data_IF_102814699286
#
_entry.id   IF_102814699286
#
_cell.length_a   1.000
_cell.length_b   1.000
_cell.length_c   1.000
_cell.angle_alpha   90.00
_cell.angle_beta   90.00
_cell.angle_gamma   90.00
#
_symmetry.space_group_name_H-M   'P 1'
#
loop_
_entity.id
_entity.type
_entity.pdbx_description
1 polymer ?
#
# COMPACT_ATOMS: atom_id res chain seq x y z
N UNK A 1 -16.92 23.69 -1.78
CA UNK A 1 -16.59 24.53 -0.23
C UNK A 1 -15.28 25.25 -1.25
N UNK A 2 -13.93 24.53 -1.39
CA UNK A 2 -12.63 24.58 -1.85
C UNK A 2 -12.88 25.74 -2.88
N UNK A 3 -14.03 25.98 -3.83
CA UNK A 3 -13.68 26.51 -4.85
C UNK A 3 -14.65 27.77 -4.96
N UNK A 4 -15.75 27.89 -3.90
CA UNK A 4 -16.25 28.98 -3.24
C UNK A 4 -15.27 30.27 -2.14
N UNK A 5 -14.74 29.35 -0.99
CA UNK A 5 -14.54 30.08 -0.33
C UNK A 5 -12.95 29.60 0.13
N UNK A 6 -11.86 29.55 -1.55
CA UNK A 6 -10.70 29.24 -1.34
C UNK A 6 -10.14 27.72 -0.63
N UNK A 7 -8.81 27.53 -0.80
CA UNK A 7 -7.89 26.07 -0.25
C UNK A 7 -8.17 26.20 1.37
N UNK A 8 -8.09 25.00 1.79
CA UNK A 8 -8.45 24.88 2.93
C UNK A 8 -6.65 25.20 3.98
N UNK A 9 -7.00 25.16 4.99
CA UNK A 9 -5.36 26.16 5.36
C UNK A 9 -5.53 25.27 6.65
N UNK A 10 -5.66 24.48 7.65
CA UNK A 10 -5.64 23.51 8.80
C UNK A 10 -7.09 22.32 8.66
N UNK A 11 -6.56 21.41 9.45
CA UNK A 11 -7.29 20.39 9.49
C UNK A 11 -9.00 20.85 10.24
N UNK A 12 -8.49 22.02 11.23
CA UNK A 12 -9.92 22.35 12.28
C UNK A 12 -10.85 23.39 10.68
N UNK A 13 -10.16 23.89 10.29
CA UNK A 13 -10.35 24.47 8.73
C UNK A 13 -11.41 24.06 7.95
N UNK A 14 -10.66 22.53 7.34
CA UNK A 14 -11.25 21.57 6.82
C UNK A 14 -12.48 21.30 7.86
N UNK A 15 -12.75 21.09 8.63
CA UNK A 15 -13.53 20.54 9.41
C UNK A 15 -15.21 21.65 9.91
N UNK A 16 -14.64 22.60 10.10
CA UNK A 16 -15.50 24.33 10.22
C UNK A 16 -16.52 23.99 9.28
N UNK A 17 -15.56 24.24 8.10
CA UNK A 17 -16.61 24.49 6.89
C UNK A 17 -17.09 23.36 5.91
N UNK A 18 -17.23 22.17 6.65
CA UNK A 18 -17.62 20.86 5.78
C UNK A 18 -19.38 20.61 7.20
N UNK A 19 -20.40 20.57 6.14
CA UNK A 19 -21.27 19.43 6.78
C UNK A 19 -21.03 18.15 7.10
N UNK A 20 -20.84 18.57 8.90
CA UNK A 20 -20.85 17.20 9.18
C UNK A 20 -21.30 15.67 9.30
N UNK A 21 -22.82 16.10 9.05
CA UNK A 21 -23.70 15.18 7.94
C UNK A 21 -23.61 14.10 7.23
N UNK A 22 -22.81 15.07 6.70
CA UNK A 22 -22.65 14.48 5.14
C UNK A 22 -21.08 13.64 5.00
N UNK A 23 -20.22 13.90 5.75
CA UNK A 23 -19.18 13.87 6.09
C UNK A 23 -18.19 13.61 7.35
N UNK A 24 -18.49 12.21 7.14
CA UNK A 24 -18.30 11.16 8.69
C UNK A 24 -16.70 10.75 9.01
N UNK A 25 -16.49 11.18 10.34
CA UNK A 25 -15.23 10.86 10.41
C UNK A 25 -14.14 9.45 9.82
N UNK A 26 -14.57 8.88 9.02
CA UNK A 26 -14.36 7.77 8.18
C UNK A 26 -13.60 8.55 6.86
N UNK A 27 -14.13 9.42 6.98
CA UNK A 27 -13.72 10.25 5.38
C UNK A 27 -12.64 11.13 6.25
N UNK A 28 -12.50 11.75 7.14
CA UNK A 28 -11.39 12.46 7.19
C UNK A 28 -10.08 11.95 7.58
N UNK A 29 -10.10 10.31 8.53
CA UNK A 29 -9.78 9.72 8.50
C UNK A 29 -9.11 9.30 7.04
N UNK A 30 -9.38 8.79 6.10
CA UNK A 30 -9.22 7.97 4.95
C UNK A 30 -8.63 9.11 3.79
N UNK A 31 -9.33 10.86 3.93
CA UNK A 31 -8.40 11.84 3.34
C UNK A 31 -7.10 12.04 3.81
N UNK A 32 -6.99 11.86 5.22
CA UNK A 32 -5.22 11.68 6.06
C UNK A 32 -4.57 10.54 5.63
N UNK A 33 -4.83 9.40 5.38
CA UNK A 33 -3.91 8.36 5.29
C UNK A 33 -3.60 8.41 3.74
N UNK A 34 -4.76 8.52 3.06
CA UNK A 34 -4.11 9.03 1.78
C UNK A 34 -3.44 10.37 1.62
N UNK A 35 -3.13 11.16 2.40
CA UNK A 35 -2.19 12.40 2.02
C UNK A 35 -2.80 13.55 1.50
N UNK A 36 -3.92 13.65 1.41
CA UNK A 36 -4.65 15.03 1.10
C UNK A 36 -4.66 16.23 1.85
N UNK A 37 -3.87 16.09 3.25
CA UNK A 37 -3.51 17.09 4.05
C UNK A 37 -1.85 17.33 3.89
N UNK A 38 -1.48 16.90 3.07
CA UNK A 38 0.06 16.72 2.75
C UNK A 38 0.69 18.49 2.84
N UNK A 39 -0.54 19.19 2.10
CA UNK A 39 0.39 20.39 1.56
C UNK A 39 0.07 20.93 2.72
N UNK A 40 -0.58 21.18 3.65
CA UNK A 40 -1.19 21.76 4.94
C UNK A 40 -0.54 21.26 6.24
N UNK A 41 0.18 19.82 6.35
CA UNK A 41 0.72 19.34 7.22
C UNK A 41 1.35 17.73 7.33
N UNK A 42 2.89 17.96 7.24
CA UNK A 42 3.45 16.36 6.69
C UNK A 42 3.14 15.25 7.71
N UNK A 43 3.22 15.73 8.79
CA UNK A 43 2.49 14.91 10.18
C UNK A 43 1.12 13.92 10.24
N UNK A 44 1.10 12.90 9.45
CA UNK A 44 -0.13 12.93 9.16
C UNK A 44 -0.45 11.58 10.67
N UNK A 45 0.02 11.47 11.50
CA UNK A 45 0.15 10.86 12.73
C UNK A 45 -0.63 12.07 13.62
N UNK A 46 -0.25 12.81 13.52
CA UNK A 46 -1.02 14.20 13.84
C UNK A 46 -2.09 14.68 13.60
N UNK A 47 -2.06 14.12 12.26
CA UNK A 47 -3.40 15.00 11.79
C UNK A 47 -4.75 14.19 12.23
N UNK A 48 -4.05 12.88 12.73
CA UNK A 48 -5.11 11.29 12.53
C UNK A 48 -5.59 11.44 13.71
N UNK A 49 -4.64 11.91 14.85
CA UNK A 49 -5.02 12.31 16.20
C UNK A 49 -5.74 12.74 16.70
N UNK A 50 -5.93 14.13 15.44
CA UNK A 50 -6.65 15.28 15.86
C UNK A 50 -8.01 15.56 15.47
N UNK A 51 -8.53 14.23 14.69
CA UNK A 51 -9.67 14.60 13.95
C UNK A 51 -10.22 14.32 14.84
N UNK A 52 -10.80 13.78 15.82
CA UNK A 52 -11.84 14.01 16.74
C UNK A 52 -11.90 15.26 17.74
N UNK A 53 -10.62 15.62 17.66
CA UNK A 53 -10.68 17.22 18.29
C UNK A 53 -11.32 18.48 17.52
N UNK A 54 -10.80 18.13 16.21
CA UNK A 54 -11.42 18.95 14.80
C UNK A 54 -12.47 18.80 14.79
N UNK A 55 -13.69 17.07 14.82
CA UNK A 55 -14.63 17.59 14.72
C UNK A 55 -15.91 18.15 16.00
N UNK A 56 -15.12 17.90 17.09
CA UNK A 56 -15.96 18.31 18.16
C UNK A 56 -16.07 19.69 17.93
N UNK A 57 -14.93 20.54 17.65
CA UNK A 57 -14.69 21.96 17.98
C UNK A 57 -15.59 22.35 16.65
N UNK A 58 -15.85 21.42 15.34
CA UNK A 58 -16.73 21.96 14.34
C UNK A 58 -18.10 22.71 14.89
N UNK A 59 -18.27 21.37 15.49
CA UNK A 59 -19.98 20.72 15.33
C UNK A 59 -20.18 21.77 17.07
N UNK A 60 -19.29 21.98 17.55
CA UNK A 60 -19.44 23.14 19.29
C UNK A 60 -19.74 24.75 18.04
N UNK A 61 -18.45 25.00 17.12
CA UNK A 61 -19.08 26.14 16.00
C UNK A 61 -20.31 26.45 16.07
N UNK A 62 -20.84 25.34 15.07
CA UNK A 62 -22.32 25.12 14.25
C UNK A 62 -23.13 25.15 15.45
N UNK A 63 -22.93 24.53 16.98
CA UNK A 63 -24.26 24.92 17.42
C UNK A 63 -24.10 26.57 17.91
N UNK A 64 -23.25 27.12 18.30
CA UNK A 64 -23.15 28.53 18.97
C UNK A 64 -23.57 29.93 17.70
N UNK A 65 -23.30 29.61 16.45
CA UNK A 65 -23.90 29.73 14.86
C UNK A 65 -25.65 30.15 15.49
N UNK A 66 -26.25 29.31 15.84
CA UNK A 66 -27.91 29.33 16.69
C UNK A 66 -28.03 30.12 17.53
N UNK A 67 -27.30 30.61 17.52
CA UNK A 67 -27.64 31.78 19.32
C UNK A 67 -26.51 32.73 19.42
N UNK A 68 -27.51 33.60 18.71
CA UNK A 68 -26.95 35.28 18.69
C UNK A 68 -25.79 35.88 20.06
N UNK A 69 -24.92 35.21 20.03
CA UNK A 69 -23.40 35.79 21.28
C UNK A 69 -22.85 37.12 20.87
N UNK A 70 -23.11 38.01 20.71
CA UNK A 70 -23.15 39.54 20.56
C UNK A 70 -21.57 39.36 20.33
N UNK A 71 -20.58 38.94 21.45
CA UNK A 71 -19.46 39.20 21.71
C UNK A 71 -18.67 37.81 22.04
N UNK A 72 -17.93 36.90 21.00
CA UNK A 72 -16.90 36.43 20.78
C UNK A 72 -16.22 36.67 19.37
N UNK A 73 -15.28 37.82 19.41
CA UNK A 73 -14.45 37.49 18.33
C UNK A 73 -13.68 35.94 18.51
N UNK A 74 -14.12 35.28 17.77
CA UNK A 74 -13.24 33.72 17.68
C UNK A 74 -11.89 33.70 17.17
N UNK A 75 -11.02 34.31 18.92
CA UNK A 75 -9.87 33.83 18.28
C UNK A 75 -9.26 33.07 17.47
N UNK A 76 -8.96 32.85 15.86
CA UNK A 76 -8.60 32.07 15.25
C UNK A 76 -6.70 31.78 15.93
N UNK A 77 -6.53 31.34 17.60
CA UNK A 77 -5.63 30.86 17.81
C UNK A 77 -5.85 29.57 17.19
N UNK A 78 -4.22 29.30 16.62
CA UNK A 78 -4.04 28.35 16.03
C UNK A 78 -4.71 26.67 17.06
N UNK A 79 -5.62 26.06 16.88
CA UNK A 79 -5.37 25.15 17.95
C UNK A 79 -4.28 23.66 17.31
N UNK A 80 -3.49 23.28 18.38
CA UNK A 80 -2.52 22.69 18.04
C UNK A 80 -3.21 21.29 17.99
N UNK A 81 -2.45 20.74 16.73
CA UNK A 81 -2.46 19.55 16.72
C UNK A 81 -1.84 18.84 17.58
N UNK A 82 -3.04 17.49 18.19
CA UNK A 82 -1.97 16.77 19.03
C UNK A 82 -0.96 16.20 18.04
N UNK A 83 0.24 15.98 19.03
CA UNK A 83 1.72 15.20 18.93
C UNK A 83 1.57 14.17 18.73
N UNK A 84 2.12 13.77 17.54
CA UNK A 84 2.45 11.83 17.47
C UNK A 84 3.28 11.66 16.79
N UNK A 85 3.98 10.82 16.87
CA UNK A 85 5.40 10.48 16.40
C UNK A 85 4.87 10.32 14.84
N UNK A 86 5.97 10.89 13.74
CA UNK A 86 5.55 10.46 12.13
C UNK A 86 5.61 9.30 12.04
N UNK A 87 5.30 9.02 11.00
CA UNK A 87 5.20 7.63 10.74
C UNK A 87 5.99 7.00 9.37
N UNK A 88 6.84 6.09 9.97
CA UNK A 88 7.59 5.46 9.47
C UNK A 88 7.20 5.13 7.92
N UNK A 89 8.43 5.20 6.53
CA UNK A 89 7.57 4.59 5.27
C UNK A 89 6.67 3.71 5.08
N UNK A 90 7.41 2.76 5.72
CA UNK A 90 6.42 1.44 5.41
C UNK A 90 4.60 1.32 6.02
N UNK A 91 4.72 2.01 7.36
CA UNK A 91 3.53 2.50 7.98
C UNK A 91 3.08 3.41 7.01
N UNK A 92 3.46 4.55 6.61
CA UNK A 92 2.89 5.65 6.08
C UNK A 92 2.00 4.95 4.04
N UNK A 93 2.90 3.95 3.92
CA UNK A 93 2.38 3.05 2.48
C UNK A 93 1.12 2.09 2.71
N UNK A 94 0.87 1.62 4.25
CA UNK A 94 0.31 0.76 4.50
C UNK A 94 -0.74 1.36 4.82
N UNK A 95 -0.91 2.65 5.46
CA UNK A 95 -1.64 3.10 5.85
C UNK A 95 -2.78 4.14 4.35
N UNK A 96 -1.79 4.24 3.26
CA UNK A 96 -1.69 4.54 2.30
C UNK A 96 -2.75 3.49 1.13
N UNK A 97 -2.55 2.31 1.13
CA UNK A 97 -2.88 1.24 1.01
C UNK A 97 -4.78 0.95 1.59
N UNK A 98 -5.09 1.25 3.18
CA UNK A 98 -5.47 0.76 3.47
C UNK A 98 -7.07 2.26 3.27
N UNK A 99 -6.23 3.33 3.18
CA UNK A 99 -7.38 4.18 2.24
C UNK A 99 -7.62 4.02 0.81
N UNK A 100 -6.81 3.58 0.05
CA UNK A 100 -6.67 4.26 -1.79
C UNK A 100 -6.97 2.82 -2.08
N UNK A 101 -6.55 1.25 -1.43
CA UNK A 101 -6.66 -0.07 -2.11
C UNK A 101 -5.42 0.12 -3.00
N UNK A 102 -4.14 0.87 -2.91
CA UNK A 102 -3.03 0.95 -3.24
C UNK A 102 -1.94 1.38 -2.99
N UNK A 103 -0.79 1.30 -2.97
CA UNK A 103 0.61 2.26 -2.78
C UNK A 103 0.31 3.44 -3.46
N UNK A 104 1.05 4.54 -2.99
CA UNK A 104 0.84 5.99 -4.20
C UNK A 104 1.77 6.15 -3.88
N UNK A 105 2.44 6.51 -2.61
CA UNK A 105 3.71 7.55 -2.48
C UNK A 105 5.06 7.04 -2.69
N UNK A 106 4.56 5.63 -3.11
CA UNK A 106 6.06 4.68 -3.28
C UNK A 106 5.39 3.06 -3.49
N UNK A 107 6.81 2.78 -3.37
CA UNK A 107 6.28 0.82 -3.53
C UNK A 107 6.79 0.17 -2.67
N UNK A 108 6.46 -0.95 -1.79
CA UNK A 108 7.11 -1.29 -0.63
C UNK A 108 8.10 -2.54 -1.36
N UNK A 109 8.26 -2.84 -2.81
CA UNK A 109 9.41 -3.80 -3.23
C UNK A 109 11.07 -2.81 -3.10
N UNK A 110 10.74 -1.46 -3.32
CA UNK A 110 11.90 -0.79 -3.45
C UNK A 110 12.66 -0.85 -2.03
N UNK A 111 12.00 -1.24 -0.71
CA UNK A 111 12.11 -1.78 0.56
C UNK A 111 13.87 -2.97 0.56
N UNK A 112 13.38 -3.35 -0.82
CA UNK A 112 13.85 -5.20 -0.51
C UNK A 112 15.04 -4.70 -1.93
N UNK A 113 14.60 -3.99 -2.77
CA UNK A 113 15.24 -3.49 -4.59
C UNK A 113 16.61 -4.06 -4.48
N UNK A 114 17.16 -3.53 -3.56
CA UNK A 114 19.02 -3.16 -3.25
C UNK A 114 19.73 -4.48 -3.07
N UNK A 115 19.11 -5.06 -2.14
CA UNK A 115 19.29 -6.93 -1.41
C UNK A 115 18.96 -7.66 -2.73
N UNK A 116 17.64 -7.50 -3.39
CA UNK A 116 17.17 -8.78 -4.13
C UNK A 116 17.72 -8.24 -5.26
N UNK A 117 17.92 -7.33 -5.91
CA UNK A 117 18.74 -7.29 -7.33
C UNK A 117 20.15 -7.81 -7.45
N UNK A 118 20.75 -8.17 -6.27
CA UNK A 118 22.07 -8.93 -6.53
C UNK A 118 21.73 -10.18 -6.15
N UNK A 119 20.59 -10.65 -6.25
CA UNK A 119 20.29 -12.28 -6.67
C UNK A 119 19.27 -12.17 -7.88
N UNK A 120 18.68 -11.63 -8.41
CA UNK A 120 17.26 -11.50 -9.21
C UNK A 120 17.67 -10.08 -9.94
N UNK A 121 18.52 -9.95 -11.00
CA UNK A 121 18.63 -9.03 -11.60
C UNK A 121 17.51 -8.72 -13.16
N UNK A 122 16.65 -9.58 -13.19
CA UNK A 122 15.48 -9.42 -14.19
C UNK A 122 14.20 -8.62 -13.56
N UNK A 123 14.21 -7.43 -14.78
CA UNK A 123 12.62 -6.73 -13.56
C UNK A 123 11.61 -7.48 -14.27
N UNK A 124 10.49 -7.37 -13.74
CA UNK A 124 9.20 -7.74 -14.14
C UNK A 124 8.72 -7.21 -15.31
N UNK A 125 8.93 -6.12 -15.97
CA UNK A 125 8.76 -5.68 -17.14
C UNK A 125 9.42 -6.05 -18.42
N UNK A 126 10.53 -6.31 -18.20
CA UNK A 126 11.45 -7.11 -19.09
C UNK A 126 11.32 -8.49 -19.32
N UNK A 127 10.60 -9.22 -18.86
CA UNK A 127 11.22 -10.68 -19.23
C UNK A 127 9.91 -11.28 -20.36
N UNK A 128 10.71 -11.96 -21.24
CA UNK A 128 10.03 -12.62 -22.37
C UNK A 128 9.88 -13.96 -22.19
N UNK A 129 9.21 -14.72 -23.33
CA UNK A 129 9.08 -16.34 -23.10
C UNK A 129 10.48 -16.49 -23.75
N UNK A 130 11.21 -17.74 -23.24
CA UNK A 130 12.18 -18.73 -22.97
C UNK A 130 12.10 -19.72 -22.67
N UNK A 131 12.69 -21.11 -23.13
CA UNK A 131 13.50 -22.25 -22.48
C UNK A 131 13.77 -22.22 -20.99
N UNK A 132 14.93 -21.76 -20.78
CA UNK A 132 15.68 -21.52 -19.17
C UNK A 132 14.55 -21.03 -18.29
N UNK A 133 14.45 -21.53 -16.99
CA UNK A 133 13.78 -21.00 -16.29
C UNK A 133 14.61 -19.38 -15.89
N UNK A 134 13.48 -18.01 -15.58
CA UNK A 134 13.87 -16.97 -14.85
C UNK A 134 13.61 -17.27 -13.36
N UNK A 135 14.49 -16.28 -12.48
CA UNK A 135 14.61 -16.28 -11.21
C UNK A 135 13.69 -14.58 -11.29
N UNK A 136 12.74 -14.55 -10.34
CA UNK A 136 11.91 -13.50 -10.28
C UNK A 136 11.80 -13.01 -8.59
N UNK A 137 11.69 -11.79 -8.88
CA UNK A 137 10.82 -10.78 -7.39
C UNK A 137 9.89 -9.90 -7.24
N UNK A 138 9.01 -10.13 -6.39
CA UNK A 138 7.91 -9.10 -6.36
C UNK A 138 7.32 -8.79 -5.33
N UNK A 139 6.11 -8.54 -4.65
CA UNK A 139 5.40 -8.23 -4.01
C UNK A 139 4.38 -8.70 -4.37
N UNK A 140 3.71 -9.62 -4.03
CA UNK A 140 2.24 -10.03 -4.22
C UNK A 140 1.06 -9.52 -3.86
N UNK A 141 0.55 -8.85 -4.90
CA UNK A 141 -0.52 -7.84 -5.44
C UNK A 141 -1.73 -8.47 -5.47
N UNK A 142 -2.14 -9.25 -5.69
CA UNK A 142 -3.53 -10.48 -6.15
C UNK A 142 -2.98 -11.87 -5.40
N UNK A 143 -4.24 -12.51 -4.88
CA UNK A 143 -3.88 -13.81 -4.91
C UNK A 143 -5.61 -14.27 -5.53
N UNK A 144 -5.44 -15.58 -6.37
CA UNK A 144 -6.57 -16.21 -6.53
C UNK A 144 -6.07 -17.43 -7.06
N UNK A 145 -7.30 -17.63 -6.14
CA UNK A 145 -7.49 -19.60 -6.15
C UNK A 145 -8.33 -20.21 -6.61
N UNK A 146 -8.07 -21.65 -7.36
CA UNK A 146 -8.75 -22.12 -8.73
C UNK A 146 -8.52 -23.68 -8.65
N UNK A 147 -9.71 -23.84 -8.49
CA UNK A 147 -9.53 -25.61 -8.34
C UNK A 147 -9.46 -26.34 -9.97
N UNK A 148 -8.81 -26.94 -10.03
CA UNK A 148 -8.29 -27.73 -11.69
C UNK A 148 -8.76 -29.27 -11.69
N UNK A 149 -8.55 -29.98 -12.23
CA UNK A 149 -8.77 -31.48 -12.33
C UNK A 149 -7.71 -32.18 -12.09
N UNK A 150 -6.07 -31.43 -11.69
CA UNK A 150 -5.06 -31.76 -11.05
C UNK A 150 -4.88 -31.39 -9.73
N UNK A 151 -5.77 -30.11 -9.05
CA UNK A 151 -6.03 -29.98 -7.69
C UNK A 151 -5.76 -28.42 -7.66
N UNK A 152 -6.06 -28.16 -6.71
CA UNK A 152 -5.52 -26.85 -6.01
C UNK A 152 -4.81 -25.86 -6.79
N UNK A 153 -4.68 -24.86 -7.57
CA UNK A 153 -3.70 -23.84 -7.91
C UNK A 153 -3.75 -22.55 -7.51
N UNK A 154 -2.63 -22.05 -7.04
CA UNK A 154 -2.83 -20.62 -6.67
C UNK A 154 -2.47 -19.57 -7.82
N UNK A 155 -3.54 -18.61 -8.35
CA UNK A 155 -2.52 -17.44 -9.09
C UNK A 155 -2.39 -16.08 -8.73
N UNK A 156 -0.95 -16.16 -8.66
CA UNK A 156 -0.45 -14.56 -7.68
C UNK A 156 0.37 -13.91 -9.11
N UNK A 157 -0.37 -12.60 -8.37
CA UNK A 157 0.14 -11.57 -9.29
C UNK A 157 1.72 -10.46 -8.76
N UNK A 158 2.57 -10.99 -9.18
CA UNK A 158 3.53 -10.44 -8.32
C UNK A 158 4.15 -8.75 -8.67
N UNK A 159 4.58 -7.71 -8.55
CA UNK A 159 4.62 -6.35 -8.82
C UNK A 159 6.04 -6.28 -8.03
N UNK A 160 6.74 -5.73 -8.59
CA UNK A 160 7.91 -5.15 -8.82
C UNK A 160 9.01 -3.48 -8.52
N UNK A 161 7.46 -2.81 -8.78
CA UNK A 161 7.18 -1.73 -9.18
C UNK A 161 7.61 -0.97 -10.59
N UNK A 162 7.85 -1.71 -10.74
CA UNK A 162 8.35 -1.70 -13.02
C UNK A 162 7.42 -1.95 -13.65
N UNK A 163 7.20 -3.49 -12.95
CA UNK A 163 5.90 -4.27 -13.94
C UNK A 163 5.24 -5.51 -12.89
N UNK A 164 4.04 -6.00 -13.58
CA UNK A 164 3.10 -6.85 -12.90
C UNK A 164 3.19 -8.09 -14.00
N UNK A 165 3.73 -9.38 -13.19
CA UNK A 165 3.42 -10.76 -13.63
C UNK A 165 2.05 -11.84 -13.16
N UNK A 166 1.65 -12.45 -13.74
CA UNK A 166 0.89 -13.30 -12.65
C UNK A 166 1.87 -14.33 -13.22
N UNK A 167 1.74 -15.19 -12.08
CA UNK A 167 2.44 -16.49 -11.78
C UNK A 167 1.38 -17.90 -11.21
N UNK A 168 1.38 -18.71 -12.23
CA UNK A 168 0.77 -19.94 -11.65
C UNK A 168 1.53 -20.88 -10.80
N UNK A 169 0.87 -20.71 -9.69
CA UNK A 169 1.48 -22.07 -8.48
C UNK A 169 0.56 -23.28 -8.38
N UNK A 170 1.31 -24.49 -8.91
CA UNK A 170 0.67 -25.45 -9.07
C UNK A 170 0.29 -26.08 -8.00
N UNK A 171 -0.57 -27.59 -7.63
CA UNK A 171 -0.66 -28.00 -6.69
C UNK A 171 0.26 -28.07 -5.60
N UNK A 172 0.96 -28.99 -5.88
CA UNK A 172 2.43 -29.76 -5.65
C UNK A 172 3.26 -28.75 -4.74
N UNK A 173 3.77 -27.64 -5.46
CA UNK A 173 4.46 -26.56 -5.12
C UNK A 173 3.60 -25.74 -4.02
N UNK A 174 2.46 -25.29 -4.38
CA UNK A 174 1.52 -24.59 -3.58
C UNK A 174 1.34 -25.38 -1.80
N UNK A 175 1.07 -26.48 -1.89
CA UNK A 175 0.84 -27.72 -0.96
C UNK A 175 2.48 -27.58 0.20
N UNK A 176 3.23 -27.08 -0.27
CA UNK A 176 4.47 -26.71 0.73
C UNK A 176 5.11 -25.19 1.05
N UNK A 177 4.58 -24.67 -0.08
CA UNK A 177 4.50 -22.85 -0.08
C UNK A 177 3.03 -21.93 0.44
N UNK A 178 2.29 -22.98 0.92
CA UNK A 178 0.81 -22.29 0.76
C UNK A 178 0.98 -21.08 2.05
N UNK A 179 2.00 -21.04 3.03
CA UNK A 179 2.22 -19.84 3.91
C UNK A 179 2.73 -18.54 3.79
N UNK A 180 3.45 -19.49 2.75
CA UNK A 180 4.16 -18.02 1.86
C UNK A 180 3.45 -17.09 1.27
N UNK A 181 2.23 -17.84 0.32
CA UNK A 181 1.51 -16.78 -0.32
C UNK A 181 0.23 -15.96 0.21
N UNK A 182 0.88 -14.71 0.64
CA UNK A 182 -0.06 -13.98 1.23
C UNK A 182 -0.10 -12.46 0.38
N UNK A 183 -0.81 -11.95 0.89
CA UNK A 183 -0.82 -10.44 -0.28
C UNK A 183 0.14 -9.40 0.76
N UNK A 184 1.10 -8.52 0.12
CA UNK A 184 1.61 -7.74 0.48
C UNK A 184 3.41 -8.56 0.70
N UNK A 185 3.21 -9.85 0.60
CA UNK A 185 4.90 -10.38 1.17
C UNK A 185 5.32 -10.50 -0.34
N UNK A 186 6.49 -10.08 -0.05
CA UNK A 186 8.30 -10.29 -0.79
C UNK A 186 7.94 -12.16 -1.38
N UNK A 187 8.47 -12.28 -2.53
CA UNK A 187 8.48 -13.74 -3.00
C UNK A 187 9.22 -13.54 -4.13
N UNK A 188 9.58 -14.54 -3.92
CA UNK A 188 11.16 -15.39 -4.91
C UNK A 188 10.77 -16.41 -6.01
N UNK A 189 10.33 -16.32 -7.09
CA UNK A 189 10.17 -17.46 -7.61
C UNK A 189 10.86 -17.74 -8.93
N UNK A 190 11.47 -18.87 -9.43
CA UNK A 190 11.93 -19.66 -10.30
C UNK A 190 10.86 -19.97 -10.88
N UNK A 191 10.80 -19.80 -12.34
CA UNK A 191 9.64 -20.10 -13.13
C UNK A 191 9.97 -20.21 -14.95
N UNK A 192 9.33 -20.65 -15.57
CA UNK A 192 9.17 -20.21 -16.69
C UNK A 192 8.00 -19.23 -17.48
N UNK A 193 8.58 -18.40 -18.29
CA UNK A 193 7.63 -17.14 -19.10
C UNK A 193 7.03 -17.85 -20.42
N UNK A 194 5.68 -17.71 -20.52
CA UNK A 194 5.09 -18.34 -21.91
C UNK A 194 3.82 -17.38 -21.82
N UNK A 195 3.57 -17.03 -22.96
CA UNK A 195 2.48 -16.56 -23.33
C UNK A 195 0.95 -16.89 -23.01
N UNK A 196 0.24 -16.15 -22.15
CA UNK A 196 -0.60 -16.71 -22.10
C UNK A 196 -2.21 -16.01 -23.54
N UNK A 197 -2.72 -16.94 -23.93
CA UNK A 197 -3.71 -16.72 -24.73
C UNK A 197 -4.87 -15.88 -24.61
N UNK A 198 -5.09 -15.96 -23.20
CA UNK A 198 -6.56 -15.71 -22.29
C UNK A 198 -6.29 -13.96 -22.22
N UNK A 199 -5.16 -13.33 -21.36
CA UNK A 199 -5.03 -12.24 -21.30
C UNK A 199 -4.10 -11.23 -22.94
N UNK A 200 -3.63 -12.04 -23.44
CA UNK A 200 -2.38 -11.86 -24.27
C UNK A 200 -1.21 -11.62 -23.98
N UNK A 201 -0.81 -11.45 -22.64
CA UNK A 201 0.20 -10.75 -21.72
C UNK A 201 1.15 -12.26 -21.63
N UNK A 202 2.28 -12.12 -20.93
CA UNK A 202 3.20 -13.40 -20.41
C UNK A 202 2.59 -13.44 -18.95
N UNK A 203 2.68 -15.12 -19.02
CA UNK A 203 2.47 -15.67 -17.44
C UNK A 203 3.20 -16.46 -17.04
N UNK A 204 3.94 -16.43 -16.11
CA UNK A 204 4.91 -17.72 -15.10
C UNK A 204 3.93 -18.47 -14.69
N UNK A 205 4.85 -19.89 -15.09
CA UNK A 205 4.54 -21.13 -14.33
C UNK A 205 5.92 -21.88 -13.40
N UNK A 206 5.42 -21.40 -12.01
CA UNK A 206 6.58 -21.93 -10.97
C UNK A 206 6.96 -23.02 -11.05
N UNK A 207 8.05 -22.86 -10.87
CA UNK A 207 9.00 -24.30 -10.89
C UNK A 207 9.31 -24.36 -9.05
N UNK A 208 9.47 -23.56 -8.32
CA UNK A 208 10.10 -23.39 -7.89
C UNK A 208 9.30 -21.98 -6.71
N UNK A 209 9.52 -21.81 -5.69
CA UNK A 209 8.86 -20.55 -4.84
C UNK A 209 9.46 -20.62 -3.35
N UNK A 210 10.19 -19.27 -3.13
CA UNK A 210 11.47 -18.89 -2.09
C UNK A 210 10.84 -17.85 -1.31
N UNK A 211 10.92 -17.89 -0.06
CA UNK A 211 10.89 -16.90 0.92
C UNK A 211 12.43 -15.71 0.83
N UNK A 212 11.85 -14.81 1.60
CA UNK A 212 13.49 -13.49 1.67
C UNK A 212 14.50 -14.56 2.40
N UNK A 213 14.15 -15.19 3.24
CA UNK A 213 15.35 -15.70 4.73
C UNK A 213 15.67 -17.09 3.94
N UNK A 214 15.16 -18.28 2.97
CA UNK A 214 15.61 -18.87 2.44
C UNK A 214 16.47 -18.75 1.49
N UNK A 215 16.65 -17.33 0.78
CA UNK A 215 17.49 -17.14 -0.58
C UNK A 215 18.43 -16.57 -0.29
N UNK A 216 18.54 -15.70 0.95
CA UNK A 216 19.69 -15.11 1.87
C UNK A 216 20.23 -16.56 2.66
N UNK A 217 19.87 -16.99 2.96
CA UNK A 217 20.66 -18.37 3.90
C UNK A 217 21.29 -18.96 2.58
N UNK A 218 21.17 -19.49 1.44
CA UNK A 218 21.14 -20.52 0.10
C UNK A 218 22.63 -19.41 -0.35
N UNK A 219 23.13 -18.11 -0.47
CA UNK A 219 23.80 -17.49 -0.30
C UNK A 219 25.03 -17.43 -0.11
N UNK A 220 24.62 -17.33 1.38
CA UNK A 220 25.45 -17.78 2.24
C UNK A 220 26.43 -19.11 2.39
N UNK A 221 25.37 -19.68 2.24
CA UNK A 221 26.37 -21.25 1.90
C UNK A 221 27.07 -21.27 0.21
N UNK A 222 26.52 -20.77 -0.57
CA UNK A 222 27.55 -20.70 -1.63
C UNK A 222 29.01 -19.76 -1.28
N UNK A 223 28.74 -19.02 -0.77
CA UNK A 223 29.89 -18.26 -0.11
C UNK A 223 30.65 -18.63 0.67
N UNK A 224 30.67 -19.59 1.17
CA UNK A 224 30.94 -20.37 2.45
C UNK A 224 32.00 -21.38 1.76
N UNK A 225 31.27 -20.99 0.72
CA UNK A 225 32.53 -23.02 0.09
C UNK A 225 33.10 -22.52 -1.35
N UNK A 226 33.15 -21.16 -1.15
CA UNK A 226 34.67 -20.59 -2.57
C UNK A 226 35.43 -19.97 -1.50
#
# INVERSE_FOLDING_TARGET
>A
ERKSNGPFTSLFDFASRLDLRKVNRKAFESLIRAGAFDQIHSNRASLLASVNLAITKAEQGHAHQGQNTLFEEFETSEIPLIDSDIWEERKQLAEEKIALGFYFSNHPFKFYEKMIREFVPNRLSELKPRESPYLIAGIISVIRMRMTSRGKIAIITLDDGAGRIDVVVGNKILTEVYDLIKEDKLLVVEGRVSHDDFTGGNRISAIKVYDLLTIQSSKAAFLSIS
#
